data_IF_081577110250
#
_entry.id   IF_081577110250
#
_cell.length_a   1.000
_cell.length_b   1.000
_cell.length_c   1.000
_cell.angle_alpha   90.00
_cell.angle_beta   90.00
_cell.angle_gamma   90.00
#
_symmetry.space_group_name_H-M   'P 1'
#
loop_
_entity.id
_entity.type
_entity.pdbx_description
1 polymer ?
#
# COMPACT_ATOMS: atom_id res chain seq x y z
N UNK A 1 19.41 20.70 7.77
CA UNK A 1 18.29 20.27 8.03
C UNK A 1 17.93 19.57 6.73
N UNK A 2 18.63 19.21 5.39
CA UNK A 2 18.67 18.25 4.53
C UNK A 2 19.11 16.88 4.36
N UNK A 3 19.62 16.16 4.94
CA UNK A 3 19.89 14.86 5.62
C UNK A 3 18.86 14.47 5.77
N UNK A 4 17.86 14.10 6.60
CA UNK A 4 17.17 12.99 7.64
C UNK A 4 16.40 12.81 6.55
N UNK A 5 15.23 14.24 6.09
CA UNK A 5 14.28 14.49 5.24
C UNK A 5 14.32 13.21 3.95
N UNK A 6 15.52 13.25 3.83
CA UNK A 6 15.69 12.59 1.87
C UNK A 6 16.21 11.14 2.55
N UNK A 7 16.42 10.71 3.43
CA UNK A 7 16.67 9.46 4.50
C UNK A 7 15.44 9.10 4.22
N UNK A 8 14.41 9.38 5.16
CA UNK A 8 12.93 9.05 5.36
C UNK A 8 12.69 9.17 4.22
N UNK A 9 12.26 10.06 3.03
CA UNK A 9 11.80 10.00 1.87
C UNK A 9 12.71 8.90 0.86
N UNK A 10 13.56 8.36 0.68
CA UNK A 10 14.27 7.08 -0.15
C UNK A 10 14.11 6.08 0.46
N UNK A 11 13.74 5.93 2.17
CA UNK A 11 13.69 4.80 2.54
C UNK A 11 11.57 4.32 2.28
N UNK A 12 10.93 5.46 2.67
CA UNK A 12 9.32 5.51 1.81
C UNK A 12 9.01 5.02 0.85
N UNK A 13 10.44 5.47 -0.40
CA UNK A 13 9.95 5.35 -1.93
C UNK A 13 10.29 3.92 -1.37
N UNK A 14 11.36 3.09 -1.22
CA UNK A 14 11.93 1.79 -1.32
C UNK A 14 10.47 0.69 -0.80
N UNK A 15 10.15 1.26 0.44
CA UNK A 15 9.07 0.98 0.59
C UNK A 15 7.58 0.44 -0.39
N UNK A 16 7.32 1.99 -0.75
CA UNK A 16 6.48 2.16 -1.46
C UNK A 16 6.71 1.20 -2.67
N UNK A 17 8.20 1.00 -3.25
CA UNK A 17 8.21 -0.23 -4.30
C UNK A 17 8.42 -1.61 -3.66
N UNK A 18 8.78 -1.91 -2.49
CA UNK A 18 8.25 -3.30 -2.00
C UNK A 18 7.01 -3.78 -1.74
N UNK A 19 6.05 -2.97 -1.57
CA UNK A 19 4.55 -2.98 -1.40
C UNK A 19 3.99 -3.02 -2.94
N UNK A 20 4.28 -2.59 -3.71
CA UNK A 20 3.90 -2.95 -5.48
C UNK A 20 4.20 -3.74 -5.54
N UNK A 21 5.41 -4.16 -5.34
CA UNK A 21 6.21 -5.92 -5.91
C UNK A 21 5.72 -6.98 -5.19
N UNK A 22 5.22 -7.18 -3.62
CA UNK A 22 4.43 -7.78 -3.08
C UNK A 22 3.22 -7.82 -3.05
N UNK A 23 2.54 -6.71 -4.10
CA UNK A 23 1.23 -6.69 -4.00
C UNK A 23 1.41 -7.27 -6.03
N UNK A 24 1.98 -7.65 -6.51
CA UNK A 24 2.40 -8.06 -7.80
C UNK A 24 2.32 -9.98 -7.84
N UNK A 25 3.26 -9.98 -6.70
CA UNK A 25 3.50 -11.38 -5.70
C UNK A 25 2.41 -12.03 -5.43
N UNK A 26 1.75 -11.37 -4.76
CA UNK A 26 0.52 -11.70 -4.38
C UNK A 26 -0.59 -11.82 -5.43
N UNK A 27 -0.27 -11.44 -6.70
CA UNK A 27 -1.37 -11.38 -7.43
C UNK A 27 -2.65 -10.60 -7.47
N UNK A 28 -2.39 -9.65 -6.85
CA UNK A 28 -3.37 -8.48 -6.58
C UNK A 28 -3.76 -7.96 -7.92
N UNK A 29 -2.79 -7.46 -8.58
CA UNK A 29 -2.65 -6.76 -9.83
C UNK A 29 -4.02 -6.61 -10.47
N UNK A 30 -4.78 -5.36 -10.48
CA UNK A 30 -5.89 -5.83 -11.76
C UNK A 30 -5.48 -4.74 -12.48
N UNK A 31 -5.82 -3.80 -12.58
CA UNK A 31 -5.31 -2.37 -13.24
C UNK A 31 -3.70 -1.89 -12.64
N UNK A 32 -3.52 -2.18 -12.19
CA UNK A 32 -2.51 -0.83 -11.54
C UNK A 32 -2.40 -0.15 -10.75
N UNK A 33 -4.30 0.41 -10.92
CA UNK A 33 -4.75 1.55 -10.21
C UNK A 33 -4.16 2.00 -8.90
N UNK A 34 -4.40 1.01 -7.92
CA UNK A 34 -3.63 0.58 -6.32
C UNK A 34 -1.88 1.29 -6.68
N UNK A 35 -1.16 0.47 -7.28
CA UNK A 35 0.09 0.85 -7.47
C UNK A 35 0.63 2.18 -7.90
N UNK A 36 -0.39 2.90 -8.93
CA UNK A 36 -0.40 4.28 -9.40
C UNK A 36 -0.90 5.52 -8.59
N UNK A 37 -1.50 4.92 -7.67
CA UNK A 37 -2.49 5.64 -6.42
C UNK A 37 -1.47 5.95 -5.32
N UNK A 38 -0.32 5.16 -5.12
CA UNK A 38 0.79 5.49 -3.71
C UNK A 38 1.14 6.47 -4.48
N UNK A 39 2.05 7.36 -3.15
CA UNK A 39 2.53 8.86 -3.34
C UNK A 39 2.88 8.38 -1.90
N UNK A 40 4.04 9.24 -2.03
CA UNK A 40 5.22 9.53 -0.67
C UNK A 40 5.13 10.92 -0.69
N UNK A 41 4.40 11.46 0.63
CA UNK A 41 4.63 12.35 1.10
C UNK A 41 4.80 12.66 2.37
N UNK A 42 6.40 13.77 2.15
CA UNK A 42 7.00 13.87 3.10
C UNK A 42 7.06 15.39 3.41
N UNK A 43 7.05 15.59 4.63
CA UNK A 43 6.46 17.30 5.32
C UNK A 43 7.17 17.56 6.43
N UNK A 44 8.35 18.02 6.72
CA UNK A 44 9.79 18.07 7.84
C UNK A 44 9.91 16.81 7.93
N UNK A 45 9.89 15.83 9.48
CA UNK A 45 10.31 14.98 10.07
C UNK A 45 8.92 13.66 9.64
N UNK A 46 7.82 14.23 9.60
CA UNK A 46 6.79 13.32 8.63
C UNK A 46 7.00 12.92 7.54
N UNK A 47 6.89 11.42 7.19
CA UNK A 47 6.69 10.85 5.69
C UNK A 47 5.47 10.30 5.82
N UNK A 48 4.76 9.99 4.96
CA UNK A 48 3.25 9.25 4.65
C UNK A 48 3.41 8.44 3.23
N UNK A 49 2.78 7.23 3.39
CA UNK A 49 2.20 7.12 2.18
C UNK A 49 0.70 6.99 1.74
N UNK A 50 0.59 7.83 1.08
CA UNK A 50 -1.12 8.16 0.54
C UNK A 50 -1.20 7.04 -0.53
N UNK A 51 -2.52 6.94 -0.06
CA UNK A 51 -3.35 6.27 -1.25
C UNK A 51 -4.92 7.17 -1.75
N UNK A 52 -4.89 6.86 -2.70
CA UNK A 52 -6.47 7.30 -3.50
C UNK A 52 -7.57 6.13 -2.95
N UNK A 53 -8.52 6.41 -1.75
CA UNK A 53 -9.37 5.47 -1.85
C UNK A 53 -9.39 4.19 -0.45
N UNK A 54 -10.85 3.63 -0.12
CA UNK A 54 -10.13 2.82 1.16
C UNK A 54 -10.22 1.37 0.50
N UNK A 55 -9.34 1.29 -0.52
CA UNK A 55 -9.05 -0.12 -0.91
C UNK A 55 -8.32 -0.91 0.02
N UNK A 56 -7.67 -0.12 0.40
CA UNK A 56 -5.97 -0.46 1.45
C UNK A 56 -6.76 -1.80 2.38
N UNK A 57 -7.42 -1.23 3.44
CA UNK A 57 -8.19 -1.67 4.51
C UNK A 57 -8.65 -3.44 4.16
N UNK A 58 -8.95 -3.28 2.64
CA UNK A 58 -9.53 -4.80 2.31
C UNK A 58 -8.89 -5.54 1.57
N UNK A 59 -7.33 -5.08 1.57
CA UNK A 59 -6.34 -5.36 1.18
C UNK A 59 -5.52 -6.25 2.14
N UNK A 60 -5.65 -6.23 3.57
CA UNK A 60 -5.05 -6.54 4.60
C UNK A 60 -5.99 -7.91 5.01
N UNK A 61 -7.18 -7.97 5.34
CA UNK A 61 -7.96 -8.94 5.99
C UNK A 61 -9.51 -9.50 5.29
N UNK A 62 -9.61 -8.44 3.88
CA UNK A 62 -11.05 -8.84 3.11
C UNK A 62 -12.04 -8.02 3.39
N UNK A 63 -13.51 -8.37 3.54
CA UNK A 63 -14.37 -7.27 3.75
C UNK A 63 -15.17 -8.24 4.03
N UNK A 64 -15.53 -7.81 5.41
CA UNK A 64 -16.96 -8.30 6.47
C UNK A 64 -18.13 -8.66 5.46
N UNK A 65 -18.81 -9.49 5.71
CA UNK A 65 -20.21 -9.03 5.03
C UNK A 65 -21.11 -8.11 5.87
N UNK A 66 -22.26 -7.63 4.74
CA UNK A 66 -22.93 -6.70 4.97
C UNK A 66 -23.40 -5.86 3.85
N UNK A 67 -23.22 -4.71 3.82
CA UNK A 67 -23.67 -3.96 2.64
C UNK A 67 -22.90 -4.12 0.97
N UNK A 68 -23.83 -4.98 0.37
CA UNK A 68 -23.09 -5.28 -1.08
C UNK A 68 -22.59 -3.93 -1.92
N UNK A 69 -21.21 -4.33 -2.34
CA UNK A 69 -20.34 -3.47 -3.29
C UNK A 69 -21.06 -2.88 -4.13
N UNK A 70 -20.86 -2.07 -4.97
CA UNK A 70 -21.12 -1.49 -6.04
C UNK A 70 -20.49 -3.12 -7.39
N UNK A 71 -21.60 -2.97 -7.99
CA UNK A 71 -21.47 -4.07 -8.77
C UNK A 71 -20.54 -3.41 -10.09
N UNK A 72 -20.47 -2.16 -10.33
CA UNK A 72 -19.65 -1.28 -11.64
C UNK A 72 -18.51 -1.59 -11.22
N UNK A 73 -17.76 -1.55 -9.85
CA UNK A 73 -16.61 -1.90 -9.91
C UNK A 73 -15.95 -3.29 -9.62
N UNK A 74 -16.45 -4.43 -9.41
CA UNK A 74 -16.42 -4.89 -9.61
C UNK A 74 -16.58 -5.55 -11.31
N UNK A 75 -17.10 -5.58 -12.06
CA UNK A 75 -17.50 -5.22 -13.38
C UNK A 75 -15.79 -5.09 -13.93
N UNK A 76 -15.21 -3.91 -13.34
CA UNK A 76 -13.72 -3.53 -14.40
C UNK A 76 -13.14 -4.45 -13.55
N UNK A 77 -12.99 -4.45 -12.11
CA UNK A 77 -12.34 -5.86 -12.18
C UNK A 77 -12.25 -7.03 -12.50
N UNK A 78 -13.25 -7.31 -12.89
CA UNK A 78 -13.47 -9.00 -14.06
C UNK A 78 -12.76 -8.25 -15.43
N UNK A 79 -13.10 -7.16 -16.01
CA UNK A 79 -12.21 -7.00 -17.16
C UNK A 79 -11.18 -6.68 -16.95
N UNK A 80 -10.51 -6.06 -16.05
CA UNK A 80 -9.37 -5.80 -15.69
C UNK A 80 -8.41 -6.40 -15.65
N UNK A 81 -8.67 -7.78 -14.80
CA UNK A 81 -8.38 -9.49 -14.64
C UNK A 81 -8.26 -10.17 -16.17
N UNK A 82 -9.08 -9.68 -17.09
CA UNK A 82 -9.04 -10.74 -18.36
C UNK A 82 -9.73 -11.88 -17.77
N UNK A 83 -11.01 -11.96 -16.85
CA UNK A 83 -12.74 -13.11 -16.61
C UNK A 83 -13.07 -12.69 -17.45
N UNK A 84 -13.37 -11.67 -18.17
CA UNK A 84 -14.54 -11.53 -18.92
C UNK A 84 -14.32 -12.29 -20.44
N UNK A 85 -12.97 -12.79 -20.72
CA UNK A 85 -12.92 -13.87 -21.92
C UNK A 85 -13.27 -14.82 -21.24
N UNK A 86 -13.35 -15.41 -20.21
CA UNK A 86 -13.34 -17.05 -20.18
C UNK A 86 -15.17 -17.03 -19.86
N UNK A 87 -15.85 -15.94 -19.65
CA UNK A 87 -17.10 -16.37 -19.71
C UNK A 87 -17.69 -17.04 -20.31
N UNK A 88 -18.18 -18.34 -20.13
CA UNK A 88 -18.74 -19.37 -21.24
C UNK A 88 -20.15 -18.83 -21.27
N UNK A 89 -21.12 -19.85 -21.96
CA UNK A 89 -22.67 -20.05 -21.48
C UNK A 89 -23.57 -18.38 -21.91
N UNK A 90 -22.99 -17.51 -22.55
CA UNK A 90 -23.73 -16.18 -23.00
C UNK A 90 -24.13 -15.65 -21.51
N UNK A 91 -23.55 -15.78 -20.48
CA UNK A 91 -23.31 -15.10 -19.34
C UNK A 91 -22.42 -13.35 -19.35
N UNK A 92 -23.53 -12.52 -18.98
CA UNK A 92 -22.84 -10.90 -19.05
C UNK A 92 -22.28 -10.65 -17.89
N UNK A 93 -21.00 -10.20 -18.22
CA UNK A 93 -20.07 -9.33 -17.36
C UNK A 93 -20.51 -8.96 -16.01
N UNK A 94 -21.64 -8.28 -16.70
CA UNK A 94 -22.52 -7.55 -15.32
C UNK A 94 -23.55 -8.30 -14.46
N UNK A 95 -23.70 -9.44 -15.32
CA UNK A 95 -24.53 -10.38 -14.36
C UNK A 95 -23.37 -11.25 -13.21
N UNK A 96 -22.23 -11.45 -14.08
CA UNK A 96 -21.45 -12.04 -13.07
C UNK A 96 -21.60 -11.54 -11.72
N UNK A 97 -20.97 -9.76 -12.42
CA UNK A 97 -20.21 -8.87 -11.16
C UNK A 97 -21.50 -9.18 -10.49
N UNK A 98 -22.89 -9.09 -10.99
CA UNK A 98 -23.94 -8.89 -9.61
C UNK A 98 -24.11 -10.18 -8.43
N UNK A 99 -23.37 -11.05 -9.17
CA UNK A 99 -23.75 -12.19 -8.43
C UNK A 99 -22.58 -12.02 -7.30
N UNK A 100 -21.75 -11.88 -7.76
CA UNK A 100 -20.11 -11.89 -6.52
C UNK A 100 -19.97 -10.45 -5.50
N UNK A 101 -20.61 -9.48 -6.29
CA UNK A 101 -21.33 -8.24 -5.37
C UNK A 101 -21.90 -8.76 -4.15
N UNK A 102 -23.20 -9.62 -4.56
CA UNK A 102 -24.32 -10.42 -3.65
C UNK A 102 -24.11 -11.38 -2.96
N UNK A 103 -22.95 -12.00 -3.30
CA UNK A 103 -21.79 -13.26 -2.76
C UNK A 103 -21.15 -12.40 -1.38
N UNK A 104 -20.37 -11.35 -1.79
CA UNK A 104 -19.56 -10.45 -1.21
C UNK A 104 -20.66 -10.04 0.16
N UNK A 105 -21.83 -9.52 -0.41
CA UNK A 105 -22.62 -9.24 0.91
C UNK A 105 -22.91 -10.09 1.83
N UNK A 106 -23.28 -11.23 1.07
CA UNK A 106 -24.24 -12.14 1.62
C UNK A 106 -23.27 -12.73 3.10
N UNK A 107 -21.58 -13.32 2.48
CA UNK A 107 -20.78 -13.88 3.34
C UNK A 107 -19.12 -13.20 3.42
N UNK A 108 -19.13 -11.92 3.27
CA UNK A 108 -17.94 -11.37 3.08
C UNK A 108 -17.09 -11.95 1.93
N UNK A 109 -15.95 -11.28 1.94
CA UNK A 109 -14.94 -12.28 1.52
C UNK A 109 -13.59 -12.38 2.05
N UNK A 110 -13.09 -13.46 2.32
CA UNK A 110 -11.87 -13.28 3.11
C UNK A 110 -10.50 -13.67 2.06
N UNK A 111 -9.31 -12.95 2.28
CA UNK A 111 -8.48 -12.92 1.31
C UNK A 111 -7.31 -14.12 1.44
N UNK A 112 -7.36 -14.61 2.91
CA UNK A 112 -6.60 -16.23 2.67
C UNK A 112 -6.74 -16.97 2.05
N UNK A 113 -8.01 -17.15 1.33
CA UNK A 113 -8.03 -18.28 -0.32
C UNK A 113 -8.25 -17.72 -1.59
N UNK A 114 -7.45 -16.17 -1.39
CA UNK A 114 -7.45 -15.65 -2.66
C UNK A 114 -6.25 -14.75 -2.84
N UNK A 115 -4.85 -15.73 -3.23
CA UNK A 115 -3.95 -15.05 -2.95
C UNK A 115 -3.01 -14.80 -1.85
N UNK A 116 -3.42 -15.41 -0.37
CA UNK A 116 -2.68 -14.58 0.94
C UNK A 116 -3.32 -13.68 1.26
N UNK A 117 -2.99 -13.36 2.94
CA UNK A 117 -3.05 -12.12 3.42
C UNK A 117 -1.75 -11.36 4.24
N UNK A 118 -2.03 -10.03 4.88
CA UNK A 118 -0.80 -9.39 5.15
C UNK A 118 -0.06 -8.99 4.10
N UNK A 119 -0.76 -7.94 3.43
CA UNK A 119 0.34 -7.39 2.18
C UNK A 119 1.08 -6.19 2.80
N UNK A 120 0.73 -5.20 4.17
CA UNK A 120 1.24 -4.71 4.56
C UNK A 120 1.92 -5.09 5.69
N UNK A 121 1.47 -6.03 6.92
CA UNK A 121 2.28 -6.36 7.63
C UNK A 121 3.73 -7.66 7.31
N UNK A 122 3.82 -7.75 5.90
CA UNK A 122 4.71 -8.52 4.83
C UNK A 122 5.81 -7.47 5.09
N UNK A 123 5.09 -6.31 4.22
CA UNK A 123 6.63 -5.10 4.48
C UNK A 123 6.98 -4.24 4.99
N UNK A 124 5.97 -3.94 6.17
CA UNK A 124 6.13 -2.97 7.03
C UNK A 124 6.14 -3.79 8.31
N UNK A 125 7.44 -4.67 8.64
CA UNK A 125 8.07 -5.48 9.63
C UNK A 125 8.10 -4.11 10.77
N UNK A 126 8.17 -4.86 12.42
CA UNK A 126 8.63 -4.66 12.99
C UNK A 126 10.66 -4.30 12.81
N UNK A 127 10.78 -5.00 12.23
CA UNK A 127 12.89 -4.57 12.09
C UNK A 127 12.84 -3.86 11.54
N UNK A 128 11.56 -3.61 10.08
CA UNK A 128 12.12 -2.53 8.61
C UNK A 128 11.47 -1.56 9.80
N UNK A 129 11.19 -1.18 10.57
CA UNK A 129 10.28 0.16 10.94
C UNK A 129 11.82 0.54 11.95
N UNK A 130 12.01 -0.37 12.80
CA UNK A 130 13.41 0.14 13.45
C UNK A 130 14.75 0.47 12.81
N UNK A 131 15.33 -0.49 11.29
CA UNK A 131 16.20 -0.14 10.65
C UNK A 131 15.97 1.45 10.14
N UNK A 132 14.61 2.08 9.53
CA UNK A 132 14.27 3.42 9.08
C UNK A 132 14.83 4.20 10.68
N UNK A 133 14.15 4.23 11.53
CA UNK A 133 14.59 4.98 13.10
C UNK A 133 16.06 4.81 13.24
N UNK A 134 16.56 3.52 13.08
CA UNK A 134 18.10 3.83 13.34
C UNK A 134 19.19 4.81 12.02
N UNK A 135 18.41 4.92 11.02
CA UNK A 135 18.98 5.07 9.39
C UNK A 135 19.43 6.81 9.85
N UNK A 136 17.62 7.00 10.23
CA UNK A 136 17.29 8.35 10.47
C UNK A 136 17.98 9.08 11.57
N UNK A 137 18.06 8.26 12.66
CA UNK A 137 18.53 8.68 13.97
C UNK A 137 19.88 9.08 14.06
N UNK A 138 20.58 8.28 13.33
CA UNK A 138 22.53 8.17 12.68
C UNK A 138 22.58 9.76 12.29
N UNK A 139 22.25 9.96 11.19
CA UNK A 139 22.60 11.16 10.09
C UNK A 139 21.70 12.24 11.21
N UNK A 140 20.59 12.50 12.16
CA UNK A 140 20.13 13.40 13.21
C UNK A 140 21.27 13.48 14.03
N UNK A 141 21.80 12.89 14.65
CA UNK A 141 23.10 13.12 15.59
C UNK A 141 23.76 13.09 15.49
N UNK A 142 24.55 12.80 13.88
CA UNK A 142 25.62 13.36 13.03
C UNK A 142 25.19 14.83 12.89
N UNK A 143 24.07 15.22 12.20
CA UNK A 143 23.96 16.53 12.43
C UNK A 143 24.26 17.97 13.62
N UNK A 144 23.41 16.99 14.73
CA UNK A 144 23.50 18.04 16.14
C UNK A 144 24.71 17.91 16.03
N UNK A 145 25.58 16.94 16.32
CA UNK A 145 27.08 17.06 16.50
C UNK A 145 27.81 18.16 15.76
N UNK A 146 27.56 18.53 14.50
CA UNK A 146 28.42 19.15 13.54
C UNK A 146 27.69 20.41 13.95
N UNK A 147 26.53 20.68 14.11
CA UNK A 147 25.91 22.13 14.64
C UNK A 147 26.41 22.66 15.28
N UNK A 148 26.67 21.59 16.77
CA UNK A 148 27.19 22.06 18.07
C UNK A 148 28.93 22.61 17.94
N UNK A 149 29.79 21.47 17.17
CA UNK A 149 30.98 22.09 16.78
C UNK A 149 31.46 23.66 16.40
N UNK A 150 30.19 23.73 15.06
CA UNK A 150 30.36 24.85 14.15
C UNK A 150 29.57 26.24 15.28
N UNK A 151 28.94 26.03 16.21
CA UNK A 151 28.48 27.01 17.41
C UNK A 151 29.46 26.91 18.52
N UNK A 152 30.56 26.20 18.58
CA UNK A 152 31.40 26.07 19.82
C UNK A 152 32.58 27.13 18.90
N UNK A 153 32.93 26.82 17.84
CA UNK A 153 33.94 27.84 17.19
C UNK A 153 33.45 28.90 16.94
N UNK A 154 32.37 29.60 16.83
CA UNK A 154 31.85 30.86 16.61
C UNK A 154 31.87 31.90 17.80
N UNK A 155 31.93 30.87 19.20
CA UNK A 155 32.28 31.47 20.21
C UNK A 155 33.84 31.92 21.05
N UNK A 156 34.72 31.45 20.04
CA UNK A 156 36.19 31.91 20.03
C UNK A 156 36.72 33.24 19.19
#
# INVERSE_FOLDING_TARGET
MTEVHEILRTEFEALKGELISKHDELGMRASGNWANSLQVVATGYKVQILQDGQYADHLEEGRRPGNQPPSEIIEKWIKDKGIASRLENGMSVSSLAFIIARKIARQGWKREKSGGVGLLSKVITPERIQLIIDKAGESLAGSISADLVTYLKSLQ
#
